data_IF_149971393738
#
_entry.id   IF_149971393738
#
_cell.length_a   1.000
_cell.length_b   1.000
_cell.length_c   1.000
_cell.angle_alpha   90.00
_cell.angle_beta   90.00
_cell.angle_gamma   90.00
#
_symmetry.space_group_name_H-M   'P 1'
#
loop_
_entity.id
_entity.type
_entity.pdbx_description
1 polymer ?
#
# COMPACT_ATOMS: atom_id res chain seq x y z
N UNK A 1 8.63 1.87 -31.12
CA UNK A 1 7.97 1.43 -29.67
C UNK A 1 6.78 1.40 -30.03
N UNK A 2 7.12 0.89 -29.32
CA UNK A 2 5.50 0.13 -29.27
C UNK A 2 5.04 1.01 -28.44
N UNK A 3 4.31 1.63 -28.93
CA UNK A 3 3.66 2.08 -28.21
C UNK A 3 3.33 1.63 -27.37
N UNK A 4 3.23 1.69 -25.82
CA UNK A 4 3.15 1.08 -24.95
C UNK A 4 1.20 1.18 -24.93
N UNK A 5 0.97 -0.50 -24.27
CA UNK A 5 -0.39 -0.85 -24.59
C UNK A 5 -0.93 0.98 -22.94
N UNK A 6 -1.99 1.02 -23.66
CA UNK A 6 -2.54 1.91 -22.56
C UNK A 6 -3.12 1.35 -21.36
N UNK A 7 -3.39 0.34 -21.56
CA UNK A 7 -4.38 -0.41 -20.06
C UNK A 7 -2.59 -0.42 -19.12
N UNK A 8 -1.40 -0.57 -19.51
CA UNK A 8 -0.39 -0.42 -18.73
C UNK A 8 -0.12 0.83 -18.18
N UNK A 9 -0.51 1.58 -18.31
CA UNK A 9 -0.50 2.89 -17.63
C UNK A 9 -1.60 3.62 -16.99
N UNK A 10 -2.55 2.69 -17.47
CA UNK A 10 -4.01 2.83 -16.46
C UNK A 10 -3.76 3.22 -15.04
N UNK A 11 -4.22 3.77 -14.47
CA UNK A 11 -3.80 3.72 -13.00
C UNK A 11 -4.97 2.53 -12.12
N UNK A 12 -5.72 2.08 -12.90
CA UNK A 12 -6.59 0.65 -12.59
C UNK A 12 -5.87 -0.34 -12.26
N UNK A 13 -4.77 -0.26 -13.86
CA UNK A 13 -3.79 -1.55 -13.87
C UNK A 13 -3.04 -1.22 -12.09
N UNK A 14 -2.53 -0.19 -12.30
CA UNK A 14 -1.56 -0.12 -11.11
C UNK A 14 -1.70 -0.05 -9.69
N UNK A 15 -2.93 0.50 -9.66
CA UNK A 15 -3.79 0.63 -8.36
C UNK A 15 -4.87 -0.24 -8.15
N UNK A 16 -4.77 -0.80 -7.44
CA UNK A 16 -5.39 -2.22 -6.85
C UNK A 16 -5.99 -2.28 -5.85
N UNK A 17 -7.43 -1.77 -5.72
CA UNK A 17 -8.09 -1.40 -4.87
C UNK A 17 -8.15 -2.67 -3.46
N UNK A 18 -7.92 -2.30 -2.68
CA UNK A 18 -8.31 -3.13 -0.91
C UNK A 18 -9.56 -3.96 -1.20
N UNK A 19 -9.10 -5.18 -1.16
CA UNK A 19 -10.99 -5.61 -0.80
C UNK A 19 -11.55 -5.44 0.27
N UNK A 20 -12.57 -5.26 0.84
CA UNK A 20 -12.91 -4.69 1.64
C UNK A 20 -13.14 -5.33 2.87
N UNK A 21 -13.35 -6.70 3.07
CA UNK A 21 -12.96 -7.48 3.52
C UNK A 21 -11.58 -7.80 4.60
N UNK A 22 -10.32 -7.91 3.42
CA UNK A 22 -9.15 -7.32 3.99
C UNK A 22 -8.96 -6.61 4.23
N UNK A 23 -9.45 -5.73 4.24
CA UNK A 23 -8.96 -4.33 4.96
C UNK A 23 -9.96 -4.10 6.59
N UNK A 24 -10.96 -4.85 6.52
CA UNK A 24 -11.79 -4.82 7.80
C UNK A 24 -11.07 -5.60 8.81
N UNK A 25 -10.28 -6.67 8.09
CA UNK A 25 -10.00 -7.33 9.10
C UNK A 25 -8.82 -6.78 9.91
N UNK A 26 -7.76 -6.03 8.99
CA UNK A 26 -6.82 -5.22 9.44
C UNK A 26 -7.19 -4.40 10.63
N UNK A 27 -8.06 -3.71 9.80
CA UNK A 27 -8.82 -2.28 11.00
C UNK A 27 -8.94 -3.19 12.08
N UNK A 28 -9.50 -4.00 12.32
CA UNK A 28 -10.02 -4.72 13.71
C UNK A 28 -9.05 -4.83 14.60
N UNK A 29 -7.71 -4.87 13.55
CA UNK A 29 -6.38 -5.09 14.88
C UNK A 29 -5.72 -3.54 15.11
N UNK A 30 -5.58 -2.92 14.08
CA UNK A 30 -4.60 -1.30 14.26
C UNK A 30 -5.44 -0.38 14.27
N UNK A 31 -6.84 -0.46 13.79
CA UNK A 31 -7.64 1.24 13.48
C UNK A 31 -6.81 1.89 12.95
N UNK A 32 -7.25 2.15 11.70
CA UNK A 32 -6.18 2.72 10.73
C UNK A 32 -7.34 4.15 11.01
N UNK A 33 -6.51 5.31 10.85
CA UNK A 33 -6.77 6.75 10.41
C UNK A 33 -6.56 7.63 9.33
N UNK A 34 -5.69 7.04 8.86
CA UNK A 34 -4.94 7.51 7.03
C UNK A 34 -5.47 6.74 5.92
N UNK A 35 -5.58 6.72 5.03
CA UNK A 35 -5.16 6.12 3.74
C UNK A 35 -4.68 7.26 3.32
N UNK A 36 -3.36 7.52 2.74
CA UNK A 36 -2.53 8.07 2.17
C UNK A 36 -2.37 8.23 0.62
N UNK A 37 -3.11 7.16 -0.04
CA UNK A 37 -3.58 7.01 -1.49
C UNK A 37 -4.18 6.47 -1.85
N UNK A 38 -5.36 7.22 -2.21
CA UNK A 38 -7.17 7.00 -1.98
C UNK A 38 -7.42 7.52 -3.16
N UNK A 39 -8.87 7.50 -3.34
CA UNK A 39 -9.17 8.42 -4.20
C UNK A 39 -10.79 9.12 -3.46
N UNK A 40 -11.59 9.50 -3.80
CA UNK A 40 -12.39 10.30 -2.94
C UNK A 40 -13.55 8.77 -2.89
N UNK A 41 -13.38 8.18 -3.99
CA UNK A 41 -14.67 7.32 -4.29
C UNK A 41 -13.95 5.74 -3.26
N UNK A 42 -12.57 5.21 -2.84
CA UNK A 42 -11.88 4.48 -2.50
C UNK A 42 -11.17 4.53 -1.42
N UNK A 43 -11.56 5.54 -0.81
CA UNK A 43 -10.81 5.85 0.77
C UNK A 43 -11.49 4.64 1.82
N UNK A 44 -10.62 4.55 2.63
CA UNK A 44 -10.57 3.32 3.51
C UNK A 44 -10.58 3.95 4.84
N UNK A 45 -10.18 5.36 4.72
CA UNK A 45 -10.61 6.05 6.48
C UNK A 45 -10.76 7.36 6.04
N UNK A 46 -11.13 8.14 7.28
CA UNK A 46 -12.31 8.73 6.91
C UNK A 46 -11.32 10.11 6.34
N UNK A 47 -10.51 9.84 6.94
CA UNK A 47 -8.77 10.81 6.91
C UNK A 47 -8.29 10.43 5.49
N UNK A 48 -7.84 10.70 4.64
CA UNK A 48 -7.05 10.11 3.21
C UNK A 48 -6.46 11.44 2.59
N UNK A 49 -5.34 10.92 1.76
CA UNK A 49 -5.30 11.62 0.68
C UNK A 49 -5.16 11.07 -0.82
N UNK A 50 -5.42 11.92 -1.87
CA UNK A 50 -5.79 11.48 -2.98
C UNK A 50 -4.55 12.02 -3.72
N UNK A 51 -4.58 11.65 -4.76
CA UNK A 51 -3.49 12.23 -5.85
C UNK A 51 -3.05 13.44 -5.93
N UNK A 52 -4.11 14.07 -6.04
CA UNK A 52 -4.11 15.74 -5.84
C UNK A 52 -3.43 16.38 -4.30
N UNK A 53 -3.37 15.51 -3.30
CA UNK A 53 -2.70 15.81 -2.33
C UNK A 53 -1.50 15.35 -2.49
N UNK A 54 -1.19 14.49 -2.73
CA UNK A 54 0.00 13.84 -3.06
C UNK A 54 0.29 13.45 -1.51
N UNK A 55 -0.02 12.09 -1.35
CA UNK A 55 0.22 11.35 0.01
C UNK A 55 2.25 11.64 0.14
N UNK A 56 2.85 11.30 -0.75
CA UNK A 56 4.38 11.25 -0.44
C UNK A 56 4.70 12.70 0.22
N UNK A 57 4.16 13.68 0.25
CA UNK A 57 4.44 14.64 0.30
C UNK A 57 4.28 15.02 1.74
N UNK A 58 3.09 14.47 2.05
CA UNK A 58 2.28 14.65 3.55
C UNK A 58 3.15 14.44 5.10
N UNK A 59 2.44 14.68 6.04
CA UNK A 59 3.27 14.42 7.44
C UNK A 59 2.51 13.44 7.78
N UNK A 60 2.59 12.35 8.34
CA UNK A 60 2.01 11.37 8.49
C UNK A 60 1.81 10.94 10.08
N UNK A 61 2.49 11.85 11.11
CA UNK A 61 2.92 11.54 12.12
C UNK A 61 1.48 11.30 12.90
N UNK A 62 1.98 10.36 13.82
CA UNK A 62 1.16 10.01 14.89
C UNK A 62 -0.16 9.45 14.28
N UNK A 63 -0.02 9.05 13.46
CA UNK A 63 -1.53 8.42 12.17
C UNK A 63 -1.61 6.94 12.55
N UNK A 64 -2.18 6.34 12.24
CA UNK A 64 -2.18 4.74 12.56
C UNK A 64 -2.45 4.45 10.83
N UNK A 65 -1.66 4.00 9.93
CA UNK A 65 -1.72 4.26 8.18
C UNK A 65 -1.73 2.91 7.90
N UNK A 66 -2.86 2.98 6.95
CA UNK A 66 -2.68 1.67 5.56
C UNK A 66 -2.73 2.51 4.62
N UNK A 67 -1.44 1.96 4.00
CA UNK A 67 -0.87 2.57 2.74
C UNK A 67 -0.99 0.93 1.76
N UNK A 68 -2.05 1.43 0.67
CA UNK A 68 -2.00 0.40 -0.40
C UNK A 68 -1.71 1.22 -1.63
N UNK A 69 -0.26 1.38 -2.06
CA UNK A 69 0.28 2.18 -2.74
C UNK A 69 -0.01 1.77 -4.40
N UNK A 70 0.20 2.87 -5.47
CA UNK A 70 0.35 2.33 -6.75
C UNK A 70 1.76 1.45 -6.95
N UNK A 71 1.33 0.67 -7.46
CA UNK A 71 2.26 -0.79 -7.84
C UNK A 71 3.19 -0.34 -9.09
N UNK A 72 4.29 -0.40 -9.15
CA UNK A 72 4.71 0.19 -10.65
C UNK A 72 5.72 1.38 -10.09
N UNK A 73 6.46 1.94 -11.14
CA UNK A 73 7.72 2.66 -10.63
C UNK A 73 7.69 3.54 -9.47
N UNK A 74 6.59 4.01 -8.78
CA UNK A 74 6.33 4.70 -7.91
C UNK A 74 6.53 3.98 -6.59
N UNK A 75 6.26 2.85 -6.97
CA UNK A 75 6.57 1.63 -5.34
C UNK A 75 7.66 2.04 -4.75
N UNK A 76 8.92 2.19 -4.95
CA UNK A 76 10.08 2.53 -3.97
C UNK A 76 9.84 3.36 -3.45
N UNK A 77 9.26 4.76 -3.99
CA UNK A 77 8.64 5.80 -3.49
C UNK A 77 8.51 5.64 -2.16
N UNK A 78 7.23 5.11 -2.03
CA UNK A 78 5.90 4.62 -1.34
C UNK A 78 6.47 4.09 -0.49
N UNK A 79 7.62 2.73 -0.65
CA UNK A 79 7.74 1.95 0.47
C UNK A 79 8.69 2.59 1.44
N UNK A 80 9.95 3.73 0.57
CA UNK A 80 10.30 4.81 1.41
C UNK A 80 9.73 5.48 2.53
N UNK A 81 8.79 6.01 1.87
CA UNK A 81 7.61 6.59 2.76
C UNK A 81 7.12 6.46 3.99
N UNK A 82 6.59 4.87 3.63
CA UNK A 82 6.57 3.93 4.52
C UNK A 82 7.55 3.89 5.95
N UNK A 83 8.43 3.33 5.60
CA UNK A 83 9.73 3.68 6.59
C UNK A 83 9.80 4.64 7.38
N UNK A 84 9.97 5.88 6.36
CA UNK A 84 10.36 7.19 7.09
C UNK A 84 9.34 7.55 7.98
N UNK A 85 8.13 7.49 7.68
CA UNK A 85 6.86 8.26 8.34
C UNK A 85 6.64 6.99 9.66
N UNK A 86 7.30 6.47 9.32
CA UNK A 86 6.75 5.06 10.37
C UNK A 86 8.00 5.30 11.61
N UNK A 87 9.05 6.40 11.42
CA UNK A 87 10.00 6.24 12.94
C UNK A 87 9.84 7.66 13.34
N UNK A 88 8.40 8.46 13.15
CA UNK A 88 8.14 9.45 13.63
C UNK A 88 7.69 8.93 15.14
N UNK A 89 7.61 9.42 16.09
CA UNK A 89 6.57 8.90 16.88
C UNK A 89 5.11 8.79 17.39
N UNK A 90 4.86 7.71 17.56
CA UNK A 90 3.22 7.60 17.86
C UNK A 90 2.84 7.09 16.37
N UNK A 91 3.53 6.72 15.12
CA UNK A 91 3.18 6.65 13.74
C UNK A 91 3.73 4.76 13.82
N UNK A 92 2.37 4.26 13.01
CA UNK A 92 2.37 3.37 12.44
C UNK A 92 2.10 3.20 11.43
N UNK A 93 2.44 2.18 10.77
CA UNK A 93 2.17 2.34 8.64
C UNK A 93 2.33 0.65 8.42
N UNK A 94 0.83 0.27 8.00
CA UNK A 94 0.63 -0.86 7.72
C UNK A 94 0.67 -0.69 5.90
N UNK A 95 1.64 -1.47 5.58
CA UNK A 95 2.32 -1.34 4.00
C UNK A 95 1.07 -2.87 2.97
N UNK A 96 0.66 -2.76 2.08
CA UNK A 96 -0.13 -3.88 1.74
C UNK A 96 0.70 -3.55 -0.13
N UNK A 97 1.27 -4.68 -0.25
CA UNK A 97 2.54 -4.69 -1.55
C UNK A 97 2.27 -6.25 -2.12
N UNK A 98 3.00 -6.14 -3.49
CA UNK A 98 3.26 -7.69 -3.95
C UNK A 98 4.87 -7.83 -3.22
N UNK A 99 4.28 -9.34 -3.03
CA UNK A 99 5.61 -10.11 -2.12
C UNK A 99 6.97 -10.26 -3.24
N UNK A 100 7.40 -9.32 -3.80
CA UNK A 100 8.62 -9.23 -4.28
C UNK A 100 10.00 -9.29 -3.68
N UNK A 101 10.39 -10.06 -3.45
CA UNK A 101 11.45 -10.34 -2.58
C UNK A 101 13.27 -10.02 -2.98
N UNK A 102 13.01 -9.77 -4.25
CA UNK A 102 14.55 -9.62 -4.90
C UNK A 102 14.34 -8.02 -5.18
N UNK A 103 13.37 -7.15 -4.82
CA UNK A 103 13.60 -5.89 -4.87
C UNK A 103 14.34 -5.08 -4.05
N UNK A 104 14.99 -3.88 -4.85
CA UNK A 104 15.83 -2.98 -3.65
C UNK A 104 14.98 -2.38 -2.58
N UNK A 105 13.70 -2.20 -2.66
CA UNK A 105 12.97 -1.71 -1.65
C UNK A 105 12.70 -2.48 -0.64
N UNK A 106 12.32 -3.94 -0.94
CA UNK A 106 12.80 -4.83 0.05
C UNK A 106 13.97 -4.83 0.81
N UNK A 107 14.79 -5.06 0.11
CA UNK A 107 15.78 -5.01 1.31
C UNK A 107 16.72 -4.20 1.59
N UNK A 108 16.25 -2.52 1.30
CA UNK A 108 16.79 -1.42 1.93
C UNK A 108 15.81 -0.81 3.37
N UNK A 109 14.49 -1.43 2.95
CA UNK A 109 13.53 -0.77 3.69
C UNK A 109 12.71 -1.87 4.74
N UNK A 110 12.58 -2.78 4.30
CA UNK A 110 11.64 -3.80 4.82
C UNK A 110 12.14 -4.87 5.55
N UNK A 111 13.24 -5.88 4.64
CA UNK A 111 14.01 -7.04 5.51
C UNK A 111 14.46 -6.06 6.46
N UNK A 112 14.95 -7.03 7.76
CA UNK A 112 15.25 -6.76 9.15
C UNK A 112 15.35 -5.02 9.41
N UNK A 113 14.34 -4.49 8.84
CA UNK A 113 13.84 -3.45 9.31
C UNK A 113 12.18 -3.17 9.31
N UNK A 114 11.45 -3.65 8.94
CA UNK A 114 10.32 -3.73 9.38
C UNK A 114 9.83 -4.19 10.38
N UNK A 115 8.60 -4.25 11.51
CA UNK A 115 8.15 -4.95 12.84
C UNK A 115 7.82 -6.18 12.08
N UNK A 116 7.22 -6.51 11.50
CA UNK A 116 6.67 -7.81 11.02
C UNK A 116 5.66 -8.10 9.40
N UNK A 117 6.46 -8.74 8.88
CA UNK A 117 5.93 -9.20 7.47
C UNK A 117 5.01 -10.17 7.66
N UNK A 118 3.87 -10.16 6.98
CA UNK A 118 2.95 -11.41 6.92
C UNK A 118 2.75 -11.68 5.24
N UNK A 119 3.16 -12.85 4.95
CA UNK A 119 2.86 -13.13 3.81
C UNK A 119 1.58 -13.64 3.38
N UNK A 120 0.75 -13.62 2.75
CA UNK A 120 -0.99 -13.66 2.85
C UNK A 120 -1.11 -15.05 1.37
N UNK A 121 -1.46 -16.02 2.70
CA UNK A 121 -1.46 -16.91 1.93
C UNK A 121 -2.46 -17.21 0.14
N UNK A 122 -2.30 -17.64 -0.83
CA UNK A 122 -3.12 -17.28 -1.77
C UNK A 122 -3.17 -16.41 -2.24
N UNK A 123 -3.82 -15.91 -3.21
CA UNK A 123 -4.26 -14.88 -3.64
C UNK A 123 -5.01 -13.50 -3.61
N UNK A 124 -5.11 -12.09 -3.25
CA UNK A 124 -6.15 -11.43 -3.57
C UNK A 124 -6.78 -11.29 -4.40
N UNK A 125 -8.28 -10.84 -4.24
CA UNK A 125 -9.07 -10.45 -5.27
C UNK A 125 -9.29 -8.93 -5.06
N UNK A 126 -8.37 -8.02 -6.12
CA UNK A 126 -8.78 -6.65 -5.57
C UNK A 126 -9.90 -5.89 -6.62
N UNK A 127 -9.91 -4.78 -6.54
CA UNK A 127 -11.35 -4.06 -7.16
C UNK A 127 -12.61 -4.85 -6.82
N UNK A 128 -13.02 -5.51 -7.71
CA UNK A 128 -14.76 -6.06 -7.51
C UNK A 128 -14.54 -7.54 -7.61
N UNK A 129 -13.45 -7.91 -7.01
CA UNK A 129 -13.05 -9.13 -6.90
C UNK A 129 -13.17 -10.56 -7.45
N UNK A 130 -13.40 -10.10 -8.67
CA UNK A 130 -14.04 -11.24 -10.15
C UNK A 130 -12.38 -12.18 -10.03
N UNK A 131 -11.50 -11.32 -10.03
CA UNK A 131 -10.32 -12.46 -10.39
C UNK A 131 -9.17 -12.04 -9.04
N UNK A 132 -8.21 -12.99 -9.32
CA UNK A 132 -7.39 -13.12 -8.07
C UNK A 132 -5.79 -12.01 -8.73
N UNK A 133 -5.39 -11.72 -7.84
CA UNK A 133 -4.01 -10.68 -8.45
C UNK A 133 -3.02 -11.73 -9.24
N UNK A 134 -2.26 -11.08 -10.20
CA UNK A 134 -1.41 -11.76 -10.65
C UNK A 134 -0.66 -11.83 -9.72
N UNK A 135 -0.23 -11.99 -8.57
CA UNK A 135 0.94 -11.52 -7.87
C UNK A 135 0.65 -12.26 -6.32
N UNK A 136 1.50 -12.76 -5.68
CA UNK A 136 1.08 -12.69 -4.25
C UNK A 136 1.63 -11.66 -3.39
N UNK A 137 0.70 -11.57 -2.38
CA UNK A 137 0.66 -9.97 -1.92
C UNK A 137 1.65 -10.49 -0.23
N UNK A 138 2.03 -9.23 0.44
CA UNK A 138 2.84 -9.51 1.68
C UNK A 138 1.85 -7.95 2.56
N UNK A 139 1.73 -7.90 4.00
CA UNK A 139 1.36 -7.32 4.73
C UNK A 139 2.68 -7.05 5.16
N UNK A 140 3.19 -5.73 5.25
CA UNK A 140 4.45 -4.95 6.18
C UNK A 140 4.04 -4.06 7.74
N UNK A 141 4.11 -4.48 8.39
CA UNK A 141 4.12 -3.55 9.58
C UNK A 141 5.19 -2.62 9.95
N UNK A 142 5.54 -1.61 10.35
CA UNK A 142 6.41 -0.81 10.38
C UNK A 142 6.01 -0.12 11.99
#
# INVERSE_FOLDING_TARGET
MKRLNPALFSSVKMDWATPQAFFDDLDAEFHFTLDPCASAGNAKCGKFHTIADNGLEQDWAGETVFCNPPYGRAIYDWVFKCWRESRKPGTTVVLLIPARTDTRYFHEFIYHRACEIRFIRGRLRFGDGTAPAPFPSMVVVF
#
